data_IF_800568246151
#
_entry.id   IF_800568246151
#
_cell.length_a   1.000
_cell.length_b   1.000
_cell.length_c   1.000
_cell.angle_alpha   90.00
_cell.angle_beta   90.00
_cell.angle_gamma   90.00
#
_symmetry.space_group_name_H-M   'P 1'
#
loop_
_entity.id
_entity.type
_entity.pdbx_description
1 polymer ?
#
# COMPACT_ATOMS: atom_id res chain seq x y z
N UNK A 1 54.88 -21.35 35.04
CA UNK A 1 53.67 -20.88 35.79
C UNK A 1 52.04 -21.94 35.47
N UNK A 2 51.73 -22.30 36.43
CA UNK A 2 51.17 -22.81 36.02
C UNK A 2 49.43 -21.45 36.07
N UNK A 3 48.66 -21.43 35.15
CA UNK A 3 47.58 -21.17 35.30
C UNK A 3 46.54 -21.79 36.05
N UNK A 4 45.88 -21.01 37.15
CA UNK A 4 44.89 -21.38 38.08
C UNK A 4 43.50 -21.45 37.33
N UNK A 5 43.21 -22.01 36.48
CA UNK A 5 41.77 -22.30 35.38
C UNK A 5 40.52 -22.30 36.55
N UNK A 6 40.16 -21.27 36.96
CA UNK A 6 39.11 -21.69 37.79
C UNK A 6 38.16 -22.08 36.36
N UNK A 7 37.98 -23.58 36.60
CA UNK A 7 37.06 -24.57 35.95
C UNK A 7 35.21 -24.12 36.08
N UNK A 8 35.29 -23.95 37.46
CA UNK A 8 34.14 -23.42 38.23
C UNK A 8 33.47 -22.06 37.74
N UNK A 9 34.49 -21.43 37.63
CA UNK A 9 33.89 -20.16 36.83
C UNK A 9 33.64 -19.90 34.97
N UNK A 10 34.15 -20.96 34.80
CA UNK A 10 34.09 -21.22 33.67
C UNK A 10 32.91 -22.11 32.84
N UNK A 11 32.69 -22.58 34.17
CA UNK A 11 31.11 -23.46 33.75
C UNK A 11 30.06 -22.79 33.94
N UNK A 12 29.88 -21.77 34.97
CA UNK A 12 29.04 -20.62 34.92
C UNK A 12 28.90 -19.70 33.69
N UNK A 13 30.15 -19.08 33.54
CA UNK A 13 29.75 -18.47 32.02
C UNK A 13 29.30 -19.01 30.99
N UNK A 14 29.44 -20.33 30.60
CA UNK A 14 29.21 -20.97 29.64
C UNK A 14 27.73 -21.24 29.87
N UNK A 15 26.98 -21.71 30.93
CA UNK A 15 25.85 -21.64 31.22
C UNK A 15 24.78 -21.15 31.15
N UNK A 16 25.87 -19.47 31.72
CA UNK A 16 24.61 -18.46 31.14
C UNK A 16 24.58 -17.70 29.77
N UNK A 17 25.85 -17.91 29.13
CA UNK A 17 26.19 -17.62 27.60
C UNK A 17 24.63 -18.78 27.13
N UNK A 18 24.86 -20.00 27.21
CA UNK A 18 23.89 -20.54 26.82
C UNK A 18 22.51 -20.44 26.71
N UNK A 19 22.66 -20.12 28.13
CA UNK A 19 21.39 -19.82 28.22
C UNK A 19 20.25 -18.24 27.75
N UNK A 20 21.26 -16.94 27.61
CA UNK A 20 20.85 -16.08 26.76
C UNK A 20 20.88 -16.48 25.50
N UNK A 21 21.46 -17.42 24.63
CA UNK A 21 21.11 -17.81 23.57
C UNK A 21 20.33 -18.44 22.93
N UNK A 22 19.73 -19.36 23.63
CA UNK A 22 18.19 -19.78 23.83
C UNK A 22 17.22 -19.13 24.51
N UNK A 23 17.50 -18.08 24.92
CA UNK A 23 16.20 -16.80 25.42
C UNK A 23 16.27 -16.01 23.73
N UNK A 24 17.19 -15.81 23.09
CA UNK A 24 17.71 -14.74 22.10
C UNK A 24 17.12 -15.24 20.89
N UNK A 25 17.58 -16.89 20.73
CA UNK A 25 16.86 -17.15 19.26
C UNK A 25 15.33 -17.36 19.93
N UNK A 26 15.19 -18.08 20.99
CA UNK A 26 13.45 -17.95 21.15
C UNK A 26 12.63 -16.53 20.72
N UNK A 27 13.07 -15.48 20.94
CA UNK A 27 12.46 -14.47 21.00
C UNK A 27 12.78 -13.72 18.90
N UNK A 28 13.88 -14.25 18.92
CA UNK A 28 14.16 -14.08 17.53
C UNK A 28 13.36 -14.90 16.32
N UNK A 29 13.16 -16.02 16.87
CA UNK A 29 11.82 -16.62 16.21
C UNK A 29 10.62 -16.75 16.27
N UNK A 30 10.19 -16.20 17.73
CA UNK A 30 9.00 -15.62 17.45
C UNK A 30 8.54 -14.31 16.85
N UNK A 31 9.36 -13.59 16.89
CA UNK A 31 9.49 -11.86 15.85
C UNK A 31 9.43 -12.29 14.26
N UNK A 32 10.11 -13.35 13.80
CA UNK A 32 10.35 -13.57 12.78
C UNK A 32 8.99 -14.14 11.85
N UNK A 33 8.22 -14.99 12.77
CA UNK A 33 7.51 -16.04 12.39
C UNK A 33 5.91 -15.36 12.56
N UNK A 34 5.98 -14.20 13.93
CA UNK A 34 4.53 -13.81 14.23
C UNK A 34 4.79 -12.70 13.67
N UNK A 35 5.84 -11.28 13.47
CA UNK A 35 6.19 -10.17 13.32
C UNK A 35 6.16 -10.00 11.69
N UNK A 36 6.01 -10.18 10.56
CA UNK A 36 6.16 -10.21 9.13
C UNK A 36 5.84 -8.71 8.88
N UNK A 37 6.57 -8.56 8.34
CA UNK A 37 6.85 -7.06 7.85
C UNK A 37 5.46 -7.53 6.37
N UNK A 38 4.45 -6.32 6.29
CA UNK A 38 3.31 -6.09 5.48
C UNK A 38 4.06 -6.65 3.93
N UNK A 39 3.91 -6.70 3.17
CA UNK A 39 4.10 -7.23 1.89
C UNK A 39 4.33 -5.42 1.25
N UNK A 40 5.24 -4.90 0.74
CA UNK A 40 5.29 -3.41 0.05
C UNK A 40 4.28 -3.54 -1.04
N UNK A 41 3.40 -2.18 -1.18
CA UNK A 41 2.89 -2.42 -2.11
C UNK A 41 3.05 -0.44 -2.78
N UNK A 42 3.62 0.11 -2.20
CA UNK A 42 3.74 1.20 -2.71
C UNK A 42 3.87 1.31 -3.85
N UNK A 43 3.71 2.89 -4.40
CA UNK A 43 4.24 3.20 -5.83
C UNK A 43 3.51 3.97 -6.74
N UNK A 44 3.81 3.91 -7.91
CA UNK A 44 2.48 4.57 -8.58
C UNK A 44 1.95 3.56 -9.66
N UNK A 45 0.67 3.46 -10.13
CA UNK A 45 0.08 2.55 -10.67
C UNK A 45 -0.83 2.80 -11.68
N UNK A 46 -0.76 2.14 -12.99
CA UNK A 46 -1.69 3.00 -13.88
C UNK A 46 -2.48 1.88 -14.05
N UNK A 47 -3.80 2.82 -13.80
CA UNK A 47 -5.29 2.54 -14.39
C UNK A 47 -5.92 1.58 -15.57
N UNK A 48 -6.24 0.83 -15.98
CA UNK A 48 -6.50 0.23 -16.73
C UNK A 48 -8.01 -0.44 -16.57
N UNK A 49 -9.38 0.35 -17.47
CA UNK A 49 -10.46 -0.10 -17.13
C UNK A 49 -10.80 -1.95 -17.83
N UNK A 50 -11.36 -2.40 -17.37
CA UNK A 50 -12.19 -3.61 -18.24
C UNK A 50 -13.30 -2.84 -19.68
N UNK A 51 -14.26 -2.11 -19.13
CA UNK A 51 -15.52 -1.38 -19.57
C UNK A 51 -15.11 -0.09 -19.15
N UNK A 52 -14.24 0.95 -19.65
CA UNK A 52 -14.70 2.45 -19.48
C UNK A 52 -15.64 2.97 -19.60
N UNK A 53 -16.42 3.66 -18.85
CA UNK A 53 -17.39 4.80 -19.45
C UNK A 53 -17.35 5.71 -20.22
N UNK A 54 -17.91 6.36 -20.62
CA UNK A 54 -17.57 7.08 -22.14
C UNK A 54 -17.13 8.54 -21.36
N UNK A 55 -17.23 8.88 -19.99
CA UNK A 55 -16.10 9.98 -19.24
C UNK A 55 -14.55 9.61 -18.82
N UNK A 56 -14.37 8.22 -19.04
CA UNK A 56 -13.07 8.09 -18.78
C UNK A 56 -12.55 7.62 -20.00
N UNK A 57 -12.42 7.20 -20.96
CA UNK A 57 -12.28 6.32 -22.11
C UNK A 57 -10.91 7.08 -22.69
N UNK A 58 -10.70 8.12 -22.49
CA UNK A 58 -9.89 8.53 -23.01
C UNK A 58 -8.77 9.41 -21.90
N UNK A 59 -9.01 9.13 -20.71
CA UNK A 59 -8.23 9.90 -19.84
C UNK A 59 -7.04 8.55 -18.72
N UNK A 60 -6.02 9.02 -18.96
CA UNK A 60 -4.95 8.18 -17.80
C UNK A 60 -4.77 8.59 -16.46
N UNK A 61 -5.41 7.50 -16.24
CA UNK A 61 -5.33 7.31 -14.28
C UNK A 61 -4.02 6.72 -13.71
N UNK A 62 -3.71 7.47 -12.89
CA UNK A 62 -2.51 7.42 -12.40
C UNK A 62 -3.01 7.18 -10.37
N UNK A 63 -2.97 5.81 -10.04
CA UNK A 63 -2.77 5.84 -8.73
C UNK A 63 -1.66 5.71 -7.71
N UNK A 64 -1.54 6.73 -7.09
CA UNK A 64 -0.33 6.53 -6.35
C UNK A 64 -0.25 6.15 -5.30
N UNK A 65 0.13 5.35 -4.37
CA UNK A 65 -0.02 4.35 -3.19
C UNK A 65 1.29 4.28 -2.51
N UNK A 66 0.44 5.41 -1.15
CA UNK A 66 1.72 5.32 0.18
C UNK A 66 1.58 4.27 1.23
N UNK A 67 2.19 3.61 1.91
CA UNK A 67 1.70 2.30 2.79
C UNK A 67 2.43 2.73 3.82
N UNK A 68 1.84 2.88 5.11
CA UNK A 68 2.41 2.75 6.40
C UNK A 68 1.72 1.46 7.06
N UNK A 69 2.35 0.33 7.40
CA UNK A 69 1.73 -0.79 8.06
C UNK A 69 0.66 -0.95 7.36
N UNK A 70 -0.38 -2.03 8.23
CA UNK A 70 -1.77 -1.77 6.90
C UNK A 70 -2.36 -0.83 6.55
N UNK A 71 -2.31 0.44 7.02
CA UNK A 71 -2.85 1.67 6.27
C UNK A 71 -2.39 2.15 4.98
N UNK A 72 -3.31 2.23 4.43
CA UNK A 72 -2.91 2.93 2.81
C UNK A 72 -3.14 4.03 2.47
N UNK A 73 -2.60 5.14 2.05
CA UNK A 73 -2.70 6.00 1.47
C UNK A 73 -2.78 6.55 0.29
N UNK A 74 -3.57 7.10 -1.14
CA UNK A 74 -3.36 6.86 -2.24
C UNK A 74 -4.21 8.08 -2.98
N UNK A 75 -3.20 9.01 -3.54
CA UNK A 75 -3.75 9.92 -4.72
C UNK A 75 -4.04 9.34 -5.84
N UNK A 76 -5.36 9.59 -6.37
CA UNK A 76 -5.47 9.15 -7.60
C UNK A 76 -5.63 10.08 -8.40
N UNK A 77 -4.84 10.13 -9.43
CA UNK A 77 -4.13 11.88 -10.35
C UNK A 77 -5.01 11.08 -11.67
N UNK A 78 -5.16 12.44 -12.43
CA UNK A 78 -5.06 12.30 -14.15
C UNK A 78 -4.10 12.90 -14.99
N UNK A 79 -2.77 12.51 -15.18
CA UNK A 79 -2.23 12.72 -15.99
C UNK A 79 -2.07 13.81 -16.76
N UNK A 80 -3.19 14.26 -17.65
CA UNK A 80 -3.46 15.20 -18.85
C UNK A 80 -3.82 16.49 -18.12
N UNK A 81 -3.91 16.59 -16.63
CA UNK A 81 -4.48 17.77 -16.36
C UNK A 81 -3.37 18.95 -16.05
N UNK A 82 -3.44 20.28 -16.57
CA UNK A 82 -2.40 21.28 -16.17
C UNK A 82 -2.19 21.97 -14.74
N UNK A 83 -3.46 21.68 -13.92
CA UNK A 83 -3.07 21.94 -12.48
C UNK A 83 -3.42 20.19 -11.79
N UNK A 84 -2.24 20.63 -10.90
CA UNK A 84 -2.74 19.13 -9.58
C UNK A 84 -4.16 19.75 -8.73
N UNK A 85 -4.91 20.46 -9.17
CA UNK A 85 -6.46 19.84 -8.47
C UNK A 85 -6.94 18.86 -9.46
N UNK A 86 -6.56 18.41 -9.52
CA UNK A 86 -7.19 17.07 -10.22
C UNK A 86 -6.52 15.87 -9.30
N UNK A 87 -6.71 16.16 -8.03
CA UNK A 87 -6.18 14.35 -7.08
C UNK A 87 -7.48 14.32 -6.24
N UNK A 88 -7.77 13.10 -6.21
CA UNK A 88 -8.56 12.57 -4.99
C UNK A 88 -7.96 11.73 -3.74
N UNK A 89 -8.07 12.26 -2.92
CA UNK A 89 -7.58 11.60 -1.77
C UNK A 89 -8.20 10.58 -1.35
N UNK A 90 -7.26 9.17 -1.47
CA UNK A 90 -7.97 8.24 -0.76
C UNK A 90 -7.38 7.75 0.40
N UNK A 91 -7.90 6.56 1.43
CA UNK A 91 -7.50 6.29 2.42
C UNK A 91 -8.16 4.95 2.65
N UNK A 92 -7.31 4.35 3.20
CA UNK A 92 -7.69 2.65 3.53
C UNK A 92 -6.83 1.69 4.18
N UNK A 93 -7.39 0.13 4.35
CA UNK A 93 -6.75 -1.09 4.93
C UNK A 93 -5.94 -1.95 3.99
N UNK A 94 -4.69 -2.30 4.59
CA UNK A 94 -4.35 -3.33 3.56
C UNK A 94 -4.52 -4.47 4.46
N UNK A 95 -5.44 -5.93 4.00
CA UNK A 95 -5.20 -6.84 4.64
C UNK A 95 -4.77 -8.10 3.76
N UNK A 96 -3.86 -8.27 3.31
CA UNK A 96 -3.51 -9.54 2.03
C UNK A 96 -4.30 -10.54 2.17
N UNK A 97 -4.87 -10.76 0.62
CA UNK A 97 -4.82 -9.89 -0.34
C UNK A 97 -5.78 -8.91 -0.48
N UNK A 98 -6.65 -8.41 0.66
CA UNK A 98 -7.55 -7.38 0.46
C UNK A 98 -7.24 -5.94 0.73
N UNK A 99 -7.84 -4.82 -0.45
CA UNK A 99 -7.55 -4.20 -0.13
C UNK A 99 -8.61 -3.36 -0.26
N UNK A 100 -8.84 -1.78 0.65
CA UNK A 100 -9.71 -1.57 0.25
C UNK A 100 -9.81 0.25 0.77
N UNK A 101 -9.91 0.82 -0.19
CA UNK A 101 -9.74 2.73 -0.68
C UNK A 101 -10.65 3.23 -0.25
N UNK A 102 -11.09 3.98 0.45
CA UNK A 102 -12.22 4.99 0.47
C UNK A 102 -11.66 6.78 0.71
N UNK A 103 -12.80 7.48 -0.28
CA UNK A 103 -12.64 9.05 0.09
C UNK A 103 -13.40 9.39 -0.64
N UNK A 104 -13.09 10.80 -1.23
CA UNK A 104 -14.25 11.56 -1.06
C UNK A 104 -14.03 12.10 -2.89
N UNK A 105 -15.10 11.61 -3.96
CA UNK A 105 -14.48 12.20 -5.29
C UNK A 105 -14.73 13.47 -5.47
N UNK A 106 -14.05 14.04 -6.42
CA UNK A 106 -14.56 15.27 -6.94
C UNK A 106 -15.57 15.20 -8.20
N UNK A 107 -16.53 15.81 -8.39
CA UNK A 107 -17.40 15.71 -9.17
C UNK A 107 -17.00 16.05 -10.55
N UNK A 108 -16.30 16.57 -10.93
CA UNK A 108 -15.23 16.99 -12.05
C UNK A 108 -14.81 15.56 -12.60
N UNK A 109 -14.02 15.25 -11.98
CA UNK A 109 -13.22 13.96 -12.02
C UNK A 109 -14.13 12.34 -12.33
N UNK A 110 -14.96 12.43 -11.97
CA UNK A 110 -15.70 11.16 -12.11
C UNK A 110 -16.61 11.44 -12.57
N UNK A 111 -17.19 11.07 -13.74
CA UNK A 111 -18.15 10.78 -14.54
C UNK A 111 -19.95 11.81 -13.97
N UNK A 112 -20.30 13.01 -13.27
CA UNK A 112 -20.94 13.27 -13.01
C UNK A 112 -21.87 14.27 -13.87
N UNK A 113 -22.44 13.43 -14.36
CA UNK A 113 -24.10 14.49 -15.67
C UNK A 113 -24.69 15.48 -14.77
N UNK A 114 -24.38 15.72 -12.99
CA UNK A 114 -25.02 16.60 -12.80
C UNK A 114 -24.14 17.63 -11.78
N UNK A 115 -24.04 18.68 -11.80
CA UNK A 115 -23.31 19.86 -11.52
C UNK A 115 -23.65 19.99 -9.72
N UNK A 116 -24.34 19.23 -9.40
CA UNK A 116 -24.23 19.21 -8.03
C UNK A 116 -23.58 19.15 -6.84
N UNK A 117 -22.56 20.23 -6.32
CA UNK A 117 -21.50 20.08 -5.68
C UNK A 117 -21.12 19.07 -4.58
N UNK A 118 -22.56 17.92 -4.35
CA UNK A 118 -21.88 17.67 -3.67
C UNK A 118 -21.19 16.42 -3.81
N UNK A 119 -19.86 16.47 -2.78
CA UNK A 119 -19.07 15.50 -2.83
C UNK A 119 -19.32 13.69 -2.39
N UNK A 120 -19.21 12.92 -3.58
CA UNK A 120 -19.60 11.35 -3.11
C UNK A 120 -18.94 10.65 -2.52
N UNK A 121 -18.91 9.88 -1.91
CA UNK A 121 -18.39 8.47 -1.86
C UNK A 121 -17.71 7.72 -2.71
N UNK A 122 -16.06 7.59 -2.69
CA UNK A 122 -15.66 7.10 -3.63
C UNK A 122 -15.12 5.74 -2.66
N UNK A 123 -15.27 4.62 -3.44
CA UNK A 123 -14.56 3.34 -3.03
C UNK A 123 -13.93 2.48 -4.12
N UNK A 124 -12.70 2.18 -3.50
CA UNK A 124 -11.82 1.02 -4.58
C UNK A 124 -12.07 -0.08 -3.52
N UNK A 125 -12.28 -1.35 -4.41
CA UNK A 125 -12.45 -2.81 -2.94
C UNK A 125 -11.78 -3.83 -3.88
N UNK A 126 -10.99 -4.04 -3.90
CA UNK A 126 -9.77 -5.42 -4.65
C UNK A 126 -9.20 -6.25 -3.58
N UNK A 127 -8.35 -6.92 -5.03
CA UNK A 127 -7.33 -7.58 -4.05
C UNK A 127 -6.04 -7.28 -4.89
N UNK A 128 -4.93 -7.77 -3.96
CA UNK A 128 -3.65 -7.00 -4.50
C UNK A 128 -2.61 -8.67 -4.46
N UNK A 129 -2.22 -8.57 -5.12
CA UNK A 129 -1.05 -10.27 -5.97
C UNK A 129 -0.45 -9.70 -6.69
N UNK A 130 0.99 -10.24 -6.81
CA UNK A 130 2.17 -9.57 -7.99
C UNK A 130 2.13 -8.87 -7.90
N UNK A 131 1.99 -7.58 -7.82
CA UNK A 131 2.35 -6.17 -8.03
C UNK A 131 1.05 -5.70 -9.09
N UNK A 132 -0.14 -6.58 -8.88
CA UNK A 132 -1.34 -6.23 -9.43
C UNK A 132 -2.57 -5.81 -8.67
N UNK A 133 -3.17 -4.73 -8.76
CA UNK A 133 -4.17 -4.61 -7.75
C UNK A 133 -5.19 -4.60 -8.69
N UNK A 134 -6.48 -5.99 -8.59
CA UNK A 134 -7.28 -5.82 -9.41
C UNK A 134 -8.56 -5.98 -8.66
N UNK A 135 -9.69 -4.79 -8.97
CA UNK A 135 -10.86 -4.51 -8.23
C UNK A 135 -11.94 -4.52 -8.58
N UNK A 136 -12.58 -3.23 -8.17
CA UNK A 136 -13.91 -2.65 -8.33
C UNK A 136 -13.69 -1.38 -7.93
N UNK A 137 -14.15 -0.43 -8.86
CA UNK A 137 -14.37 1.26 -8.26
C UNK A 137 -16.10 0.98 -8.17
N UNK A 138 -16.20 1.79 -6.72
CA UNK A 138 -17.97 2.53 -6.85
C UNK A 138 -18.13 3.72 -6.52
N UNK A 139 -19.22 4.80 -6.95
CA UNK A 139 -19.43 6.21 -6.20
C UNK A 139 -20.63 5.82 -6.55
N UNK A 140 -21.49 6.38 -6.10
CA UNK A 140 -22.65 6.86 -6.34
C UNK A 140 -23.33 7.56 -7.60
N UNK A 141 -22.45 8.38 -8.44
CA UNK A 141 -22.72 8.60 -9.74
C UNK A 141 -22.69 7.52 -10.65
N UNK A 142 -22.30 5.96 -10.67
CA UNK A 142 -21.55 5.09 -11.79
C UNK A 142 -22.99 4.07 -10.73
N UNK A 143 -23.83 3.73 -12.15
CA UNK A 143 -24.85 3.46 -11.65
C UNK A 143 -24.92 1.85 -11.70
N UNK A 144 -23.64 1.44 -12.20
CA UNK A 144 -22.70 -0.25 -11.77
C UNK A 144 -21.15 -0.25 -11.22
N UNK A 145 -21.11 -0.90 -10.34
CA UNK A 145 -19.31 -1.29 -10.33
C UNK A 145 -18.48 -0.94 -11.35
N UNK A 146 -17.55 -0.78 -11.43
CA UNK A 146 -16.24 -0.49 -12.74
C UNK A 146 -14.89 -1.36 -12.61
N UNK A 147 -15.31 -2.71 -13.17
CA UNK A 147 -13.88 -3.51 -12.65
C UNK A 147 -12.82 -2.45 -13.30
N UNK A 148 -11.23 -2.87 -12.55
CA UNK A 148 -10.49 -1.54 -12.73
C UNK A 148 -8.97 -2.65 -12.56
N UNK A 149 -7.85 -2.91 -13.31
CA UNK A 149 -6.45 -3.25 -13.53
C UNK A 149 -5.53 -2.12 -12.95
N UNK A 150 -5.01 -2.28 -12.17
CA UNK A 150 -4.16 -1.48 -11.34
C UNK A 150 -2.79 -2.16 -11.52
N UNK A 151 -1.82 -1.42 -12.47
CA UNK A 151 -0.26 -2.20 -12.70
C UNK A 151 0.48 -1.48 -11.92
N UNK A 152 1.13 -1.53 -11.80
CA UNK A 152 2.50 -0.96 -10.32
C UNK A 152 3.70 -0.54 -11.48
N UNK A 153 3.78 0.72 -11.85
CA UNK A 153 4.85 1.50 -13.00
C UNK A 153 6.18 1.22 -12.68
N UNK A 154 7.09 0.88 -13.24
CA UNK A 154 8.54 0.74 -12.84
C UNK A 154 8.88 2.14 -12.97
N UNK A 155 9.49 2.38 -11.43
CA UNK A 155 9.79 3.49 -10.48
C UNK A 155 10.35 4.55 -11.82
N UNK A 156 10.47 5.45 -12.17
CA UNK A 156 11.03 6.32 -13.15
C UNK A 156 11.74 7.01 -11.48
N UNK A 157 12.79 6.97 -10.73
CA UNK A 157 13.35 7.77 -10.15
C UNK A 157 13.00 9.38 -10.06
N UNK A 158 12.32 9.30 -8.86
CA UNK A 158 12.19 10.82 -8.55
C UNK A 158 13.44 11.14 -8.39
N UNK A 159 13.40 12.07 -8.89
CA UNK A 159 14.78 13.23 -9.06
C UNK A 159 14.71 13.71 -7.88
N UNK A 160 15.62 13.29 -6.66
CA UNK A 160 15.79 13.82 -5.32
C UNK A 160 16.32 15.03 -5.83
N UNK A 161 15.17 16.18 -6.19
CA UNK A 161 15.49 17.59 -5.87
C UNK A 161 16.55 17.79 -4.07
N UNK A 162 17.73 17.91 -4.25
CA UNK A 162 18.81 18.27 -3.55
C UNK A 162 18.65 19.60 -3.09
N UNK A 163 18.00 20.12 -2.10
CA UNK A 163 18.18 21.39 -1.45
C UNK A 163 19.84 21.49 -1.09
#
# INVERSE_FOLDING_TARGET
MRHNFNWISFVFYAATIASVLILFKGVTTYGETQLKAPVSIGGDYSIEFDTPPNCLKNKDLTLKIEQSGIYIFANLVLEKSPDNLNKIALSGKFKEPKMILSGISNPLLFCSSDLSQTSNPLTLTGEFKNKLFKGQIQDKTLSNPINFTAKLNPVSKSEKQAH
#
